data_IF_739027429000
#
_entry.id   IF_739027429000
#
_cell.length_a   1.000
_cell.length_b   1.000
_cell.length_c   1.000
_cell.angle_alpha   90.00
_cell.angle_beta   90.00
_cell.angle_gamma   90.00
#
_symmetry.space_group_name_H-M   'P 1'
#
loop_
_entity.id
_entity.type
_entity.pdbx_description
1 polymer ?
#
# COMPACT_ATOMS: atom_id res chain seq x y z
N UNK A 1 -12.91 -14.84 -12.61
CA UNK A 1 -11.51 -14.51 -13.57
C UNK A 1 -10.25 -14.67 -12.75
N UNK A 2 -9.55 -15.47 -13.23
CA UNK A 2 -8.17 -15.97 -12.24
C UNK A 2 -7.44 -14.85 -11.96
N UNK A 3 -7.95 -14.24 -11.20
CA UNK A 3 -7.14 -13.18 -10.15
C UNK A 3 -5.62 -14.26 -9.85
N UNK A 4 -4.70 -13.83 -10.36
CA UNK A 4 -3.29 -13.90 -9.84
C UNK A 4 -3.10 -13.56 -8.63
N UNK A 5 -3.30 -12.41 -8.19
CA UNK A 5 -3.09 -12.78 -6.00
C UNK A 5 -3.74 -13.67 -5.43
N UNK A 6 -4.96 -14.30 -6.02
CA UNK A 6 -5.37 -15.33 -5.04
C UNK A 6 -4.79 -16.35 -5.48
N UNK A 7 -4.36 -16.96 -6.64
CA UNK A 7 -3.36 -18.05 -6.55
C UNK A 7 -2.43 -18.53 -6.33
N UNK A 8 -1.49 -17.63 -5.84
CA UNK A 8 -0.24 -17.65 -5.60
C UNK A 8 -0.19 -18.19 -4.02
N UNK A 9 -1.02 -17.70 -3.55
CA UNK A 9 -1.43 -18.44 -1.71
C UNK A 9 -0.07 -17.57 -1.02
N UNK A 10 -0.47 -18.03 0.61
CA UNK A 10 0.27 -16.78 1.79
C UNK A 10 1.36 -17.13 1.74
N UNK A 11 2.39 -18.35 1.24
CA UNK A 11 3.81 -18.46 1.23
C UNK A 11 4.43 -18.37 0.17
N UNK A 12 3.89 -17.47 -0.97
CA UNK A 12 4.82 -17.03 -2.50
C UNK A 12 4.32 -15.76 -2.24
N UNK A 13 2.83 -14.92 -1.88
CA UNK A 13 3.01 -13.75 -1.99
C UNK A 13 2.64 -12.94 -0.36
N UNK A 14 3.45 -12.39 0.14
CA UNK A 14 3.51 -11.91 1.61
C UNK A 14 2.71 -10.71 1.39
N UNK A 15 3.17 -9.71 0.75
CA UNK A 15 2.08 -8.11 0.87
C UNK A 15 1.53 -7.97 -0.78
N UNK A 16 0.62 -7.02 -0.58
CA UNK A 16 0.28 -6.82 -1.96
C UNK A 16 0.49 -4.97 -1.73
N UNK A 17 1.19 -3.99 -2.80
CA UNK A 17 1.03 -2.60 -2.39
C UNK A 17 0.21 -1.97 -3.34
N UNK A 18 -0.60 -1.47 -2.62
CA UNK A 18 -1.64 -1.00 -3.98
C UNK A 18 -1.39 0.80 -3.84
N UNK A 19 -0.55 0.83 -5.29
CA UNK A 19 -0.11 2.46 -5.77
C UNK A 19 -1.09 3.40 -5.85
N UNK A 20 -1.32 4.34 -5.45
CA UNK A 20 -2.19 5.35 -5.38
C UNK A 20 -1.45 7.18 -6.19
N UNK A 21 -1.92 7.62 -7.16
CA UNK A 21 -1.57 8.81 -7.33
C UNK A 21 -2.18 9.69 -6.29
N UNK A 22 -0.84 10.35 -5.15
CA UNK A 22 -1.59 11.31 -4.26
C UNK A 22 -2.44 12.34 -4.67
N UNK A 23 -2.35 13.13 -5.64
CA UNK A 23 -3.01 14.00 -6.40
C UNK A 23 -4.91 13.50 -6.18
N UNK A 24 -5.42 12.60 -6.73
CA UNK A 24 -6.64 11.96 -6.98
C UNK A 24 -7.03 10.89 -5.92
N UNK A 25 -5.96 9.80 -5.52
CA UNK A 25 -6.40 8.66 -4.45
C UNK A 25 -7.08 7.95 -5.72
N UNK A 26 -8.16 7.31 -4.79
CA UNK A 26 -9.11 5.96 -5.87
C UNK A 26 -9.34 6.57 -7.32
N UNK A 27 -9.48 6.12 -7.52
CA UNK A 27 -10.84 6.15 -9.26
C UNK A 27 -11.71 5.02 -8.85
N UNK A 28 -12.68 5.14 -10.28
CA UNK A 28 -13.78 4.34 -10.27
C UNK A 28 -12.90 2.92 -10.43
N UNK A 29 -11.94 2.60 -11.75
CA UNK A 29 -11.67 1.26 -11.82
C UNK A 29 -10.42 0.80 -10.67
N UNK A 30 -10.23 1.39 -9.66
CA UNK A 30 -9.54 0.76 -8.43
C UNK A 30 -10.65 0.34 -7.48
N UNK A 31 -11.65 1.15 -7.06
CA UNK A 31 -12.93 0.11 -6.76
C UNK A 31 -13.49 -0.59 -7.74
N UNK A 32 -13.48 -1.07 -9.43
CA UNK A 32 -14.22 -1.95 -9.79
C UNK A 32 -13.24 -3.13 -9.35
N UNK A 33 -12.13 -2.84 -9.55
CA UNK A 33 -10.83 -3.89 -9.68
C UNK A 33 -10.50 -4.67 -7.85
N UNK A 34 -10.89 -3.51 -6.86
CA UNK A 34 -11.31 -4.37 -5.30
C UNK A 34 -12.49 -5.17 -5.36
N UNK A 35 -13.26 -4.32 -6.01
CA UNK A 35 -15.04 -5.05 -5.18
C UNK A 35 -14.91 -6.72 -6.26
N UNK A 36 -14.07 -6.77 -7.71
CA UNK A 36 -13.87 -7.85 -8.12
C UNK A 36 -12.88 -8.88 -7.87
N UNK A 37 -11.29 -7.91 -7.07
CA UNK A 37 -10.76 -9.24 -6.54
C UNK A 37 -11.34 -9.38 -5.33
N UNK A 38 -12.82 -9.05 -4.55
CA UNK A 38 -13.41 -9.42 -3.15
C UNK A 38 -14.52 -10.44 -3.13
N UNK A 39 -15.62 -9.86 -4.66
CA UNK A 39 -16.42 -11.04 -5.10
C UNK A 39 -15.61 -12.35 -4.93
N UNK A 40 -14.42 -12.58 -5.87
CA UNK A 40 -13.02 -13.80 -5.98
C UNK A 40 -12.78 -14.43 -4.76
N UNK A 41 -12.50 -13.28 -3.78
CA UNK A 41 -12.45 -13.97 -2.08
C UNK A 41 -13.30 -14.33 -1.35
N UNK A 42 -14.74 -14.24 -1.71
CA UNK A 42 -15.48 -15.23 -1.25
C UNK A 42 -15.42 -17.12 -0.85
N UNK A 43 -14.79 -16.90 -1.84
CA UNK A 43 -14.26 -18.75 -1.99
C UNK A 43 -13.26 -18.95 -1.59
N UNK A 44 -12.25 -18.03 -1.45
CA UNK A 44 -11.18 -17.77 -0.56
C UNK A 44 -10.63 -17.26 0.50
N UNK A 45 -10.06 -18.07 1.83
CA UNK A 45 -9.91 -17.62 3.15
C UNK A 45 -8.39 -16.49 3.19
N UNK A 46 -8.08 -16.42 2.01
CA UNK A 46 -6.33 -16.15 2.19
C UNK A 46 -6.01 -14.25 1.34
N UNK A 47 -6.27 -13.46 1.06
CA UNK A 47 -5.69 -12.45 0.80
C UNK A 47 -4.38 -11.87 1.45
N UNK A 48 -3.51 -11.33 0.87
CA UNK A 48 -2.38 -10.91 1.35
C UNK A 48 -2.63 -9.70 2.23
N UNK A 49 -2.19 -8.91 3.41
CA UNK A 49 -1.92 -7.26 3.50
C UNK A 49 -2.13 -6.48 2.15
N UNK A 50 -2.59 -5.84 1.89
CA UNK A 50 -2.87 -4.62 1.18
C UNK A 50 -2.03 -3.62 1.94
N UNK A 51 -1.28 -2.91 1.31
CA UNK A 51 -0.70 -1.35 2.10
C UNK A 51 -1.14 -0.91 1.03
N UNK A 52 -1.42 0.37 1.66
CA UNK A 52 -1.50 1.82 0.64
C UNK A 52 -0.36 2.46 0.53
N UNK A 53 -0.10 2.99 -0.99
CA UNK A 53 1.27 3.93 -1.17
C UNK A 53 0.84 5.02 -1.56
N UNK A 54 0.53 6.23 -1.33
CA UNK A 54 0.58 7.05 -2.18
C UNK A 54 1.58 7.91 -2.83
N UNK A 55 1.52 7.91 -4.18
CA UNK A 55 2.79 8.15 -4.84
C UNK A 55 2.63 10.12 -5.15
N UNK A 56 3.78 10.27 -5.82
CA UNK A 56 3.84 11.52 -6.59
C UNK A 56 3.08 12.76 -5.09
N UNK A 57 3.70 12.17 -4.05
CA UNK A 57 3.29 13.35 -2.96
C UNK A 57 4.39 14.82 -3.13
N UNK A 58 5.48 14.55 -3.73
CA UNK A 58 6.04 16.33 -3.65
C UNK A 58 4.65 16.86 -4.79
N UNK A 59 3.75 16.60 -5.32
CA UNK A 59 2.91 17.43 -5.92
C UNK A 59 1.83 18.26 -5.59
N UNK A 60 1.54 17.19 -3.69
CA UNK A 60 0.75 17.80 -3.09
C UNK A 60 0.90 18.19 -1.94
N UNK A 61 0.21 19.69 -0.97
CA UNK A 61 0.56 20.24 0.30
C UNK A 61 0.26 19.12 0.83
N UNK A 62 0.79 19.52 2.25
CA UNK A 62 1.17 18.29 3.39
C UNK A 62 -0.42 18.20 4.29
N UNK A 63 -1.57 19.77 3.95
CA UNK A 63 -2.59 19.32 4.20
C UNK A 63 -3.35 18.70 3.66
N UNK A 64 -3.59 18.54 2.07
CA UNK A 64 -4.46 18.02 1.18
C UNK A 64 -3.51 16.14 1.54
N UNK A 65 -2.35 15.97 1.43
CA UNK A 65 -1.43 15.01 1.89
C UNK A 65 -2.35 13.90 3.04
N UNK A 66 -2.36 14.68 4.35
CA UNK A 66 -2.88 14.16 5.60
C UNK A 66 -4.53 13.73 5.45
N UNK A 67 -5.53 15.28 4.80
CA UNK A 67 -6.87 14.82 4.21
C UNK A 67 -6.78 13.26 3.53
N UNK A 68 -5.78 13.03 2.30
CA UNK A 68 -5.44 12.06 1.76
C UNK A 68 -5.34 10.67 2.42
N UNK A 69 -4.63 10.81 3.13
CA UNK A 69 -4.21 9.77 4.12
C UNK A 69 -5.84 8.92 4.23
N UNK A 70 -6.34 9.89 5.35
CA UNK A 70 -7.71 9.72 6.05
C UNK A 70 -8.75 9.02 4.92
N UNK A 71 -8.80 10.09 3.93
CA UNK A 71 -9.71 9.41 2.97
C UNK A 71 -9.57 8.15 2.59
N UNK A 72 -8.29 7.64 1.86
CA UNK A 72 -7.99 6.37 1.54
C UNK A 72 -7.80 5.30 1.90
N UNK A 73 -8.14 5.40 3.51
CA UNK A 73 -8.05 4.58 4.57
C UNK A 73 -9.52 4.28 4.47
N UNK A 74 -10.19 5.28 4.74
CA UNK A 74 -11.90 4.96 4.98
C UNK A 74 -12.19 4.23 3.74
N UNK A 75 -11.89 5.15 2.48
CA UNK A 75 -12.31 4.10 1.19
C UNK A 75 -11.90 2.94 1.11
N UNK A 76 -10.68 2.64 1.38
CA UNK A 76 -10.25 0.96 1.48
C UNK A 76 -10.98 0.03 2.62
N UNK A 77 -11.25 0.43 4.06
CA UNK A 77 -11.83 -0.03 4.52
C UNK A 77 -13.82 -0.32 4.45
N UNK A 78 -14.10 0.59 3.58
CA UNK A 78 -15.54 0.47 3.32
C UNK A 78 -15.81 -0.74 2.31
N UNK A 79 -14.91 -0.90 1.09
CA UNK A 79 -15.08 -1.98 0.23
C UNK A 79 -14.53 -2.98 0.80
N UNK A 80 -13.60 -3.25 2.18
CA UNK A 80 -13.37 -4.43 2.17
C UNK A 80 -14.30 -5.26 3.03
N UNK A 81 -14.40 -6.58 2.48
CA UNK A 81 -15.24 -7.30 3.13
C UNK A 81 -14.54 -7.72 4.95
N UNK A 82 -13.06 -7.90 4.90
CA UNK A 82 -12.22 -7.89 6.19
C UNK A 82 -11.85 -7.01 6.19
N UNK A 83 -11.33 -6.57 7.84
CA UNK A 83 -10.87 -5.72 8.27
C UNK A 83 -9.29 -5.05 7.64
N UNK A 84 -9.79 -4.00 6.71
CA UNK A 84 -8.15 -3.81 6.13
C UNK A 84 -6.53 -3.79 7.24
N UNK A 85 -5.39 -4.36 6.76
CA UNK A 85 -4.80 -4.85 7.64
C UNK A 85 -4.19 -2.89 8.22
N UNK A 86 -3.64 -3.14 9.42
CA UNK A 86 -3.37 -2.16 10.23
C UNK A 86 -1.84 -1.81 9.71
N UNK A 87 -1.67 -1.40 8.44
CA UNK A 87 -0.29 -1.08 7.78
C UNK A 87 -0.43 0.34 7.84
N UNK A 88 0.29 0.92 7.97
CA UNK A 88 0.47 2.59 7.58
C UNK A 88 0.21 2.81 6.09
N UNK A 89 -0.58 3.99 5.95
CA UNK A 89 -0.06 4.19 4.62
C UNK A 89 0.73 4.80 4.33
N UNK A 90 1.95 4.80 3.18
CA UNK A 90 3.41 4.95 3.11
C UNK A 90 2.77 5.77 1.87
N UNK A 91 3.74 7.04 2.51
CA UNK A 91 3.56 8.78 0.95
C UNK A 91 5.23 8.47 0.30
N UNK A 92 4.91 8.90 -0.29
CA UNK A 92 6.44 8.24 -1.51
C UNK A 92 6.45 9.42 -2.84
N UNK A 93 7.18 10.00 -3.15
CA UNK A 93 7.96 10.03 -4.21
C UNK A 93 9.22 9.59 -5.25
N UNK A 94 8.77 9.61 -6.71
CA UNK A 94 9.84 9.20 -7.07
C UNK A 94 10.81 10.06 -7.65
N UNK A 95 10.41 11.26 -7.38
CA UNK A 95 11.78 12.12 -7.46
C UNK A 95 12.54 12.13 -6.86
N UNK A 96 13.90 12.14 -7.56
CA UNK A 96 15.36 12.11 -6.10
C UNK A 96 15.22 13.13 -5.84
N UNK A 97 15.70 13.28 -4.25
CA UNK A 97 15.70 14.39 -3.40
C UNK A 97 14.43 14.98 -2.94
N UNK A 98 13.07 14.62 -3.44
CA UNK A 98 12.35 15.62 -2.81
C UNK A 98 11.06 14.45 -2.79
N UNK A 99 11.55 13.39 -2.21
CA UNK A 99 10.77 12.55 -1.64
C UNK A 99 10.55 12.99 0.01
N UNK A 100 9.61 12.83 0.54
CA UNK A 100 9.24 13.38 2.05
C UNK A 100 9.67 12.63 2.59
N UNK A 101 11.61 12.99 2.72
CA UNK A 101 12.35 12.36 3.54
C UNK A 101 11.94 13.27 5.03
N UNK A 102 11.21 13.11 5.43
CA UNK A 102 10.85 13.11 6.54
C UNK A 102 11.69 12.95 7.89
N UNK A 103 12.92 13.45 8.21
CA UNK A 103 14.03 12.94 8.37
C UNK A 103 13.69 13.54 9.66
N UNK A 104 12.99 12.74 11.02
CA UNK A 104 12.96 13.37 12.10
C UNK A 104 14.21 12.60 13.48
N UNK A 105 14.88 13.49 13.60
CA UNK A 105 16.26 12.93 14.32
C UNK A 105 17.40 12.74 13.16
N UNK A 106 17.77 11.42 13.20
CA UNK A 106 18.67 10.69 12.27
C UNK A 106 18.34 9.68 11.90
N UNK A 107 16.53 9.75 11.66
CA UNK A 107 16.24 8.55 10.29
C UNK A 107 14.92 9.64 9.27
N UNK A 108 15.11 9.10 8.38
CA UNK A 108 14.33 8.96 7.08
C UNK A 108 12.96 8.78 7.60
N UNK A 109 11.72 9.20 7.75
CA UNK A 109 10.28 8.71 7.19
C UNK A 109 9.99 9.14 5.95
N UNK A 110 9.24 8.54 5.62
CA UNK A 110 8.13 8.54 4.40
C UNK A 110 9.45 8.42 3.36
N UNK A 111 8.82 8.40 1.85
CA UNK A 111 9.79 8.18 0.82
C UNK A 111 10.11 6.65 0.42
N UNK A 112 11.14 6.64 -0.85
CA UNK A 112 11.12 5.31 -1.40
C UNK A 112 12.03 4.67 -0.51
N UNK A 113 12.60 4.88 0.31
CA UNK A 113 13.88 4.51 0.99
C UNK A 113 13.49 3.96 2.19
N UNK A 114 12.67 4.36 2.64
CA UNK A 114 12.22 3.37 3.79
C UNK A 114 10.38 2.71 3.84
N UNK A 115 10.43 2.77 2.36
CA UNK A 115 9.17 1.92 1.34
C UNK A 115 9.97 0.32 1.47
N UNK A 116 11.55 0.67 0.70
CA UNK A 116 12.34 -0.45 0.17
C UNK A 116 12.51 -0.70 1.76
N UNK A 117 13.10 -0.35 2.70
CA UNK A 117 13.57 -0.82 4.10
C UNK A 117 12.03 -1.80 4.37
N UNK A 118 11.40 -1.69 4.80
CA UNK A 118 9.54 -1.46 5.11
C UNK A 118 9.35 -3.33 4.30
N UNK A 119 10.14 -2.95 2.90
CA UNK A 119 9.90 -4.18 2.05
C UNK A 119 11.08 -4.95 1.94
N UNK A 120 12.20 -4.79 2.58
CA UNK A 120 13.49 -5.40 2.77
C UNK A 120 12.88 -6.76 4.40
N UNK A 121 12.27 -6.20 5.02
CA UNK A 121 12.02 -6.93 6.68
C UNK A 121 10.82 -8.00 5.58
N UNK A 122 10.43 -7.67 4.73
CA UNK A 122 9.35 -9.23 4.13
C UNK A 122 10.09 -10.18 3.69
N UNK A 123 11.56 -9.90 3.36
CA UNK A 123 12.33 -11.21 3.04
C UNK A 123 12.95 -11.96 3.95
N UNK A 124 12.27 -13.69 3.99
CA UNK A 124 13.19 -13.80 5.20
C UNK A 124 14.72 -13.63 5.30
N UNK A 125 15.47 -13.37 6.32
CA UNK A 125 16.66 -13.74 6.09
C UNK A 125 17.03 -15.84 5.69
N UNK A 126 18.28 -15.89 4.85
CA UNK A 126 18.31 -17.20 5.17
C UNK A 126 19.26 -17.43 6.58
N UNK A 127 18.36 -18.60 7.01
CA UNK A 127 18.96 -18.93 7.88
C UNK A 127 20.19 -20.01 7.87
N UNK A 128 21.88 -19.10 7.57
CA UNK A 128 23.26 -19.96 7.90
C UNK A 128 23.00 -20.16 8.66
N UNK A 129 22.48 -22.15 8.58
CA UNK A 129 23.34 -23.20 9.42
C UNK A 129 24.71 -22.88 9.61
#
# INVERSE_FOLDING_TARGET
MNHYILGRGKKSLKRVLFLLDARHGFKKTDFEFLESLQHDLKARTNLPPIQLVLTKCDLVTQNDLARRVVQVKQQLSNILIRQPSSLPVMLVSAKAGLGFNNIRGNRARGGILELQRELAGLVRKPQIS
#
